data_IF_586681624201
#
_entry.id   IF_586681624201
#
_cell.length_a   1.000
_cell.length_b   1.000
_cell.length_c   1.000
_cell.angle_alpha   90.00
_cell.angle_beta   90.00
_cell.angle_gamma   90.00
#
_symmetry.space_group_name_H-M   'P 1'
#
loop_
_entity.id
_entity.type
_entity.pdbx_description
1 polymer ?
#
# COMPACT_ATOMS: atom_id res chain seq x y z
N UNK A 1 -8.36 5.22 22.35
CA UNK A 1 -7.83 5.24 21.60
C UNK A 1 -7.49 6.64 21.16
N UNK A 2 -5.63 6.82 21.19
CA UNK A 2 -5.94 8.69 20.57
C UNK A 2 -5.55 8.56 18.73
N UNK A 3 -5.54 9.67 18.75
CA UNK A 3 -5.33 9.96 17.28
C UNK A 3 -4.01 9.20 16.67
N UNK A 4 -3.02 9.98 17.57
CA UNK A 4 -1.47 10.35 17.42
C UNK A 4 -1.16 8.74 17.50
N UNK A 5 -2.40 7.71 18.21
CA UNK A 5 -1.35 6.54 18.77
C UNK A 5 -1.84 5.64 17.16
N UNK A 6 -2.81 5.84 16.40
CA UNK A 6 -3.44 5.07 15.40
C UNK A 6 -2.30 5.92 14.10
N UNK A 7 -1.77 7.06 14.26
CA UNK A 7 -1.22 7.57 12.72
C UNK A 7 0.32 6.74 13.31
N UNK A 8 1.11 6.40 14.64
CA UNK A 8 1.97 5.44 14.90
C UNK A 8 1.80 4.62 14.35
N UNK A 9 0.68 3.60 14.91
CA UNK A 9 0.50 2.18 14.14
C UNK A 9 0.68 1.90 12.44
N UNK A 10 -0.13 3.04 11.87
CA UNK A 10 -0.55 3.57 10.04
C UNK A 10 1.43 3.26 10.07
N UNK A 11 1.97 4.37 10.46
CA UNK A 11 3.45 4.41 10.20
C UNK A 11 4.26 3.18 10.32
N UNK A 12 3.90 2.41 11.60
CA UNK A 12 5.26 1.31 11.91
C UNK A 12 4.23 0.16 10.61
N UNK A 13 3.39 0.15 10.46
CA UNK A 13 2.78 -1.08 9.42
C UNK A 13 3.22 -0.68 7.79
N UNK A 14 2.99 0.98 7.73
CA UNK A 14 3.94 1.21 6.34
C UNK A 14 5.22 1.04 6.48
N UNK A 15 6.23 1.09 7.59
CA UNK A 15 7.41 0.85 7.60
C UNK A 15 8.05 -0.38 7.48
N UNK A 16 7.05 -1.94 7.81
CA UNK A 16 7.75 -2.96 7.76
C UNK A 16 7.13 -3.21 6.25
N UNK A 17 5.64 -2.83 6.09
CA UNK A 17 5.66 -3.43 4.49
C UNK A 17 6.30 -2.70 2.95
N UNK A 18 7.02 -1.35 3.33
CA UNK A 18 7.86 -0.50 2.46
C UNK A 18 9.12 -0.68 3.13
N UNK A 19 9.89 -1.11 4.39
CA UNK A 19 11.38 -1.24 4.77
C UNK A 19 12.14 -1.78 3.89
N UNK A 20 12.13 -3.06 3.55
CA UNK A 20 12.63 -3.87 2.24
C UNK A 20 12.92 -3.26 1.05
N UNK A 21 11.45 -1.89 0.57
CA UNK A 21 11.70 -1.18 -0.55
C UNK A 21 11.66 0.03 -0.23
N UNK A 22 12.56 0.70 0.59
CA UNK A 22 13.20 2.38 0.89
C UNK A 22 13.98 2.64 -0.59
N UNK A 23 14.94 1.43 -0.67
CA UNK A 23 16.15 1.81 -1.20
C UNK A 23 15.72 2.51 -3.23
N UNK A 24 16.97 2.66 -3.17
CA UNK A 24 17.03 3.21 -5.00
C UNK A 24 16.56 2.33 -6.08
N UNK A 25 16.61 1.04 -5.59
CA UNK A 25 16.22 -0.15 -6.31
C UNK A 25 15.01 -0.01 -6.20
N UNK A 26 13.77 0.07 -5.22
CA UNK A 26 12.52 -0.19 -5.53
C UNK A 26 11.94 0.75 -6.07
N UNK A 27 12.78 2.25 -6.53
CA UNK A 27 12.10 3.30 -7.05
C UNK A 27 12.49 2.85 -8.62
N UNK A 28 13.64 2.48 -8.77
CA UNK A 28 13.39 1.84 -10.55
C UNK A 28 12.41 0.21 -10.69
N UNK A 29 11.94 -0.36 -9.27
CA UNK A 29 11.21 -1.26 -10.11
C UNK A 29 9.85 -0.51 -9.80
N UNK A 30 9.28 0.29 -9.45
CA UNK A 30 8.03 1.17 -9.44
C UNK A 30 7.70 1.76 -10.67
N UNK A 31 9.34 2.44 -11.10
CA UNK A 31 8.86 2.84 -12.85
C UNK A 31 8.97 1.47 -13.58
N UNK A 32 9.91 0.61 -13.51
CA UNK A 32 9.64 -0.37 -14.08
C UNK A 32 8.11 -0.74 -14.56
N UNK A 33 7.21 -1.61 -13.27
CA UNK A 33 6.30 -1.57 -12.81
C UNK A 33 4.70 -0.54 -13.65
N UNK A 34 5.40 0.32 -13.69
CA UNK A 34 4.37 1.62 -14.43
C UNK A 34 4.68 1.55 -15.67
N UNK A 35 5.66 1.52 -16.54
CA UNK A 35 6.02 1.52 -17.39
C UNK A 35 5.26 -0.02 -18.03
N UNK A 36 5.66 -1.33 -17.36
CA UNK A 36 5.02 -2.18 -17.87
C UNK A 36 3.43 -2.41 -17.91
N UNK A 37 2.90 -1.95 -16.92
CA UNK A 37 1.55 -1.90 -16.66
C UNK A 37 0.95 -0.43 -18.09
N UNK A 38 1.51 -0.09 -18.60
CA UNK A 38 1.09 1.02 -19.72
C UNK A 38 1.59 0.14 -20.79
N UNK A 39 2.39 -0.45 -21.15
CA UNK A 39 3.03 -1.06 -22.43
C UNK A 39 2.57 -2.69 -22.67
N UNK A 40 1.53 -2.98 -21.99
CA UNK A 40 1.31 -4.43 -22.12
C UNK A 40 2.36 -5.43 -21.99
N UNK A 41 3.60 -5.01 -21.53
CA UNK A 41 5.00 -5.59 -21.66
C UNK A 41 5.29 -6.68 -20.30
N UNK A 42 4.03 -6.58 -19.56
CA UNK A 42 4.39 -7.66 -18.45
C UNK A 42 4.51 -9.29 -19.00
N UNK A 43 4.14 -9.66 -19.81
CA UNK A 43 4.12 -11.45 -20.18
C UNK A 43 5.38 -11.72 -21.04
N UNK A 44 5.95 -10.64 -20.87
CA UNK A 44 7.55 -10.65 -21.91
C UNK A 44 9.11 -10.68 -20.80
N UNK A 45 8.53 -10.18 -19.86
CA UNK A 45 9.41 -10.28 -18.44
C UNK A 45 10.22 -11.51 -18.20
N UNK A 46 11.22 -11.72 -17.98
CA UNK A 46 11.95 -12.85 -17.18
C UNK A 46 11.26 -13.44 -15.72
N UNK A 47 11.00 -14.58 -15.14
CA UNK A 47 10.40 -15.25 -14.38
C UNK A 47 10.48 -14.65 -13.06
N UNK A 48 12.28 -14.48 -12.92
CA UNK A 48 12.72 -13.71 -11.69
C UNK A 48 12.36 -11.90 -11.28
N UNK A 49 12.37 -11.31 -12.74
CA UNK A 49 11.93 -9.82 -12.38
C UNK A 49 10.16 -9.65 -12.56
N UNK A 50 9.14 -10.95 -12.98
CA UNK A 50 7.82 -10.81 -12.26
C UNK A 50 7.78 -11.13 -11.35
N UNK A 51 8.34 -11.74 -10.39
CA UNK A 51 8.39 -12.43 -9.10
C UNK A 51 8.57 -10.97 -8.62
N UNK A 52 9.51 -10.01 -8.60
CA UNK A 52 10.32 -9.05 -8.11
C UNK A 52 8.56 -8.06 -7.96
N UNK A 53 8.10 -7.89 -9.13
CA UNK A 53 7.19 -7.00 -9.75
C UNK A 53 5.75 -7.00 -8.96
N UNK A 54 5.18 -8.62 -8.93
CA UNK A 54 4.15 -8.96 -8.04
C UNK A 54 4.27 -8.74 -6.91
N UNK A 55 5.59 -9.08 -6.20
CA UNK A 55 5.76 -8.56 -4.60
C UNK A 55 5.74 -7.30 -4.36
N UNK A 56 6.58 -6.21 -5.28
CA UNK A 56 6.23 -5.21 -4.89
C UNK A 56 4.75 -4.30 -5.08
N UNK A 57 4.00 -5.32 -5.99
CA UNK A 57 2.54 -4.67 -6.29
C UNK A 57 1.56 -5.51 -5.18
N UNK A 58 1.84 -6.74 -4.59
CA UNK A 58 0.93 -6.64 -3.24
C UNK A 58 1.71 -5.83 -2.24
N UNK A 59 2.75 -5.30 -2.11
CA UNK A 59 3.30 -4.79 -0.92
C UNK A 59 2.71 -2.94 -1.48
N UNK A 60 2.42 -2.67 -2.60
CA UNK A 60 1.44 -1.33 -2.51
C UNK A 60 0.44 -1.53 -2.72
N UNK A 61 -0.57 -2.49 -2.89
CA UNK A 61 -1.89 -3.00 -2.39
C UNK A 61 -2.16 -2.89 -1.35
N UNK A 62 -1.08 -3.82 -0.16
CA UNK A 62 -1.38 -3.44 1.06
C UNK A 62 -1.55 -1.97 2.08
N UNK A 63 -0.08 -1.09 1.14
CA UNK A 63 -0.19 0.28 1.47
C UNK A 63 -1.53 1.08 1.16
N UNK A 64 -2.16 0.43 0.03
CA UNK A 64 -3.50 1.22 -0.06
C UNK A 64 -4.40 1.05 0.92
N UNK A 65 -4.62 -0.64 1.16
CA UNK A 65 -5.73 -1.11 2.26
C UNK A 65 -5.43 -0.41 3.20
N UNK A 66 -4.69 -0.14 4.16
CA UNK A 66 -3.93 0.40 5.52
C UNK A 66 -4.42 2.40 5.44
N UNK A 67 -4.27 2.76 4.14
CA UNK A 67 -4.05 3.89 4.59
C UNK A 67 -6.31 4.36 4.07
N UNK A 68 -7.03 3.27 3.53
CA UNK A 68 -8.22 3.67 3.43
C UNK A 68 -8.56 3.12 4.86
N UNK A 69 -8.38 2.34 5.29
CA UNK A 69 -8.88 1.62 6.66
C UNK A 69 -8.62 3.23 7.83
N UNK A 70 -7.46 3.83 7.65
CA UNK A 70 -7.34 4.98 8.17
C UNK A 70 -8.00 6.65 7.71
N UNK A 71 -8.80 6.41 6.71
CA UNK A 71 -9.04 7.52 6.25
C UNK A 71 -10.86 6.91 6.50
N UNK A 72 -11.32 5.86 6.35
CA UNK A 72 -12.71 5.52 7.20
C UNK A 72 -12.71 5.86 8.67
N UNK A 73 -11.58 5.02 9.45
CA UNK A 73 -11.57 5.67 11.24
C UNK A 73 -11.54 7.36 11.30
N UNK A 74 -10.81 7.91 10.38
CA UNK A 74 -10.54 9.49 10.86
C UNK A 74 -12.42 9.85 10.12
N UNK A 75 -12.86 9.74 9.08
CA UNK A 75 -13.89 10.21 8.94
C UNK A 75 -15.17 9.66 9.72
N UNK A 76 -15.07 8.55 10.45
CA UNK A 76 -15.82 7.89 11.55
C UNK A 76 -15.95 8.68 12.33
N UNK A 77 -14.43 9.14 13.08
CA UNK A 77 -14.12 10.15 13.96
C UNK A 77 -15.09 11.49 14.16
N UNK A 78 -15.00 11.85 12.94
CA UNK A 78 -15.51 13.25 12.39
C UNK A 78 -16.89 13.20 12.41
N UNK A 79 -17.68 12.07 12.60
CA UNK A 79 -19.22 11.80 12.13
C UNK A 79 -19.69 12.06 10.95
N UNK A 80 -18.96 12.01 9.84
CA UNK A 80 -18.83 11.95 8.16
C UNK A 80 -19.36 10.58 8.13
N UNK A 81 -19.28 9.80 8.56
CA UNK A 81 -19.52 7.84 8.48
C UNK A 81 -20.68 7.84 9.84
N UNK A 82 -21.75 7.25 9.54
CA UNK A 82 -22.57 6.79 10.57
C UNK A 82 -22.72 5.45 10.85
N UNK A 83 -21.65 4.42 11.41
CA UNK A 83 -21.41 2.84 11.40
C UNK A 83 -23.38 2.59 11.70
N UNK A 84 -23.75 2.51 11.18
CA UNK A 84 -24.92 1.09 11.52
C UNK A 84 -24.85 0.15 12.16
N UNK A 85 -24.46 0.49 13.75
CA UNK A 85 -24.70 -1.04 13.85
C UNK A 85 -25.70 -1.45 14.62
N UNK A 86 -26.34 -2.47 13.55
CA UNK A 86 -27.80 -3.54 14.05
C UNK A 86 -27.12 -4.17 15.10
N UNK A 87 -27.94 -4.18 16.29
CA UNK A 87 -27.61 -5.03 17.43
C UNK A 87 -28.62 -6.43 17.42
#
# INVERSE_FOLDING_TARGET
>A
MSIEYKYQQVISELEKLLGDYKSAESKELLWKFFALTVSDGFSSQPVAQKKDLLAFYEHLKRLLDVLELLEIELKTERGEIAVSMKV
#
